data_IF_225422387870
#
_entry.id   IF_225422387870
#
_cell.length_a   1.000
_cell.length_b   1.000
_cell.length_c   1.000
_cell.angle_alpha   90.00
_cell.angle_beta   90.00
_cell.angle_gamma   90.00
#
_symmetry.space_group_name_H-M   'P 1'
#
loop_
_entity.id
_entity.type
_entity.pdbx_description
1 polymer ?
#
# COMPACT_ATOMS: atom_id res chain seq x y z
N UNK A 1 7.72 2.96 -1.59
CA UNK A 1 6.32 3.69 -1.52
C UNK A 1 6.77 5.39 -0.45
N UNK A 2 5.99 6.46 -1.02
CA UNK A 2 6.36 7.57 -0.90
C UNK A 2 4.98 8.48 0.04
N UNK A 3 5.46 9.05 0.86
CA UNK A 3 4.27 10.09 1.60
C UNK A 3 4.96 11.17 1.44
N UNK A 4 3.70 12.23 0.99
CA UNK A 4 4.35 13.73 0.96
C UNK A 4 4.00 14.23 2.49
N UNK A 5 5.25 14.69 2.69
CA UNK A 5 5.37 15.72 3.75
C UNK A 5 4.11 16.80 4.11
N UNK A 6 3.53 17.17 5.30
CA UNK A 6 2.62 18.48 5.63
C UNK A 6 3.60 19.71 5.91
N UNK A 7 4.64 20.02 4.59
CA UNK A 7 5.27 21.66 4.98
C UNK A 7 4.91 22.05 3.84
N UNK A 8 5.91 23.57 3.96
CA UNK A 8 5.64 24.45 2.61
C UNK A 8 5.58 24.10 1.27
N UNK A 9 6.73 23.24 1.34
CA UNK A 9 7.63 22.29 0.12
C UNK A 9 6.77 21.17 -0.03
N UNK A 10 6.59 21.03 -1.50
CA UNK A 10 6.77 19.53 -2.21
C UNK A 10 7.49 18.51 -1.53
N UNK A 11 7.38 17.77 -0.52
CA UNK A 11 8.64 16.97 -0.80
C UNK A 11 8.16 15.66 -0.33
N UNK A 12 8.45 14.09 -0.67
CA UNK A 12 8.16 12.76 -0.41
C UNK A 12 9.09 12.44 0.28
N UNK A 13 8.41 11.87 1.51
CA UNK A 13 9.55 10.19 2.60
C UNK A 13 9.28 9.74 1.92
N UNK A 14 10.16 8.45 1.32
CA UNK A 14 9.66 7.35 0.75
C UNK A 14 10.28 6.58 1.66
N UNK A 15 9.59 4.96 2.18
CA UNK A 15 10.21 4.06 2.75
C UNK A 15 10.00 2.46 1.72
N UNK A 16 10.78 2.00 2.31
CA UNK A 16 10.39 0.51 1.23
C UNK A 16 10.50 -0.78 2.13
N UNK A 17 9.22 -1.29 2.28
CA UNK A 17 9.20 -2.58 3.14
C UNK A 17 9.31 -3.69 1.96
N UNK A 18 10.43 -4.88 2.24
CA UNK A 18 10.68 -5.75 1.79
C UNK A 18 9.36 -6.72 0.82
N UNK A 19 10.04 -7.10 0.06
CA UNK A 19 9.16 -8.01 -0.63
C UNK A 19 7.06 -6.83 -0.71
N UNK A 20 7.49 -6.14 -1.52
CA UNK A 20 6.78 -5.27 -1.52
C UNK A 20 6.11 -5.88 -3.32
N UNK A 21 4.90 -5.48 -3.76
CA UNK A 21 4.75 -5.47 -5.09
C UNK A 21 3.46 -4.56 -5.19
N UNK A 22 3.00 -3.74 -6.40
CA UNK A 22 2.21 -2.76 -6.60
C UNK A 22 1.52 -3.38 -7.79
N UNK A 23 -0.14 -3.16 -7.60
CA UNK A 23 -0.92 -3.14 -8.84
C UNK A 23 -2.18 -2.43 -8.73
N UNK A 24 -2.09 -2.17 -10.29
CA UNK A 24 -3.22 -1.09 -10.92
C UNK A 24 -4.37 -1.99 -10.74
N UNK A 25 -5.41 -2.21 -10.04
CA UNK A 25 -6.63 -3.32 -9.78
C UNK A 25 -7.97 -2.22 -10.17
N UNK A 26 -8.60 -2.91 -11.07
CA UNK A 26 -10.63 -2.21 -11.24
C UNK A 26 -11.16 -2.20 -9.95
N UNK A 27 -11.79 -1.20 -9.58
CA UNK A 27 -12.72 -1.14 -8.72
C UNK A 27 -14.01 -0.76 -9.40
N UNK A 28 -15.47 -1.48 -9.28
CA UNK A 28 -16.63 -0.98 -9.59
C UNK A 28 -17.35 -0.78 -8.09
N UNK A 29 -18.30 0.00 -8.30
CA UNK A 29 -19.22 1.00 -7.50
C UNK A 29 -20.29 0.32 -7.35
N UNK A 30 -21.37 0.05 -6.34
CA UNK A 30 -22.83 -0.42 -6.70
C UNK A 30 -23.52 -0.04 -7.43
N UNK A 31 -23.32 1.49 -8.35
CA UNK A 31 -23.67 1.85 -9.10
C UNK A 31 -23.61 1.66 -10.38
N UNK A 32 -22.19 0.72 -10.57
CA UNK A 32 -21.06 0.27 -12.05
C UNK A 32 -20.74 1.32 -11.98
N UNK A 33 -20.45 2.35 -11.51
CA UNK A 33 -19.15 3.44 -11.38
C UNK A 33 -17.62 2.34 -11.71
N UNK A 34 -16.46 2.70 -12.21
CA UNK A 34 -15.88 2.15 -12.38
C UNK A 34 -14.17 3.30 -11.72
N UNK A 35 -13.42 2.75 -11.69
CA UNK A 35 -12.29 3.65 -11.18
C UNK A 35 -11.06 2.55 -11.24
N UNK A 36 -9.78 3.03 -11.56
CA UNK A 36 -8.61 1.80 -11.29
C UNK A 36 -7.99 2.70 -9.66
N UNK A 37 -7.65 1.86 -9.11
CA UNK A 37 -6.92 2.05 -7.91
C UNK A 37 -5.23 1.34 -7.91
N UNK A 38 -4.78 1.94 -7.64
CA UNK A 38 -3.19 1.69 -7.15
C UNK A 38 -3.29 1.30 -5.57
N UNK A 39 -2.60 -0.44 -6.00
CA UNK A 39 -2.80 -0.78 -4.47
C UNK A 39 -0.86 -1.19 -4.34
N UNK A 40 -0.65 -1.41 -3.17
CA UNK A 40 0.30 -2.36 -2.66
C UNK A 40 0.17 -3.76 -1.69
N UNK A 41 1.00 -4.32 -2.06
CA UNK A 41 0.87 -5.61 -1.10
C UNK A 41 2.26 -5.81 -0.49
N UNK A 42 2.30 -6.48 0.74
CA UNK A 42 3.68 -6.60 1.53
C UNK A 42 3.70 -8.14 1.78
N UNK A 43 4.45 -8.95 1.12
CA UNK A 43 4.39 -10.17 1.20
C UNK A 43 5.18 -10.82 2.29
N UNK A 44 6.43 -9.90 2.46
CA UNK A 44 6.98 -10.39 3.85
C UNK A 44 6.45 -9.44 4.60
N UNK A 45 5.80 -9.51 5.92
CA UNK A 45 5.39 -8.61 6.94
C UNK A 45 5.75 -8.80 8.37
N UNK A 46 7.25 -8.91 8.40
CA UNK A 46 7.83 -9.46 9.38
C UNK A 46 8.89 -8.42 10.06
N UNK A 47 8.86 -7.36 9.31
CA UNK A 47 9.41 -6.03 10.33
C UNK A 47 8.37 -4.78 10.69
N UNK A 48 6.80 -5.79 10.27
CA UNK A 48 5.58 -4.69 10.28
C UNK A 48 5.89 -4.51 11.99
N UNK A 49 4.88 -3.11 12.60
CA UNK A 49 4.15 -3.38 14.09
C UNK A 49 3.48 -4.53 14.22
N UNK A 50 4.06 -5.46 15.11
CA UNK A 50 2.97 -6.67 15.76
C UNK A 50 1.78 -6.42 15.89
N UNK A 51 1.55 -5.49 16.28
CA UNK A 51 0.03 -4.83 17.00
C UNK A 51 -0.65 -4.27 16.15
N UNK A 52 -0.08 -3.75 15.17
CA UNK A 52 -0.99 -3.16 14.12
C UNK A 52 -1.59 -4.26 13.31
N UNK A 53 -0.69 -5.49 12.84
CA UNK A 53 -0.88 -6.93 12.16
C UNK A 53 -2.38 -7.63 13.54
N UNK A 54 -1.63 -7.72 14.48
CA UNK A 54 -2.36 -8.49 15.19
C UNK A 54 -3.77 -8.13 16.01
N UNK A 55 -3.78 -7.10 16.40
CA UNK A 55 -5.45 -6.25 16.93
C UNK A 55 -6.14 -5.75 15.64
N UNK A 56 -5.28 -4.88 14.70
CA UNK A 56 -6.71 -4.37 13.48
C UNK A 56 -6.81 -5.44 12.47
N UNK A 57 -5.86 -6.24 12.10
CA UNK A 57 -5.94 -7.23 10.78
C UNK A 57 -6.22 -8.54 11.61
N UNK A 58 -6.20 -9.01 12.67
CA UNK A 58 -6.10 -10.07 13.39
C UNK A 58 -4.96 -11.31 12.53
N UNK A 59 -4.02 -11.14 12.17
CA UNK A 59 -3.05 -11.88 11.02
C UNK A 59 -1.40 -11.66 11.97
N UNK A 60 -0.66 -12.81 12.19
CA UNK A 60 0.65 -13.11 12.79
C UNK A 60 1.64 -12.25 11.38
N UNK A 61 3.06 -11.46 12.05
CA UNK A 61 3.86 -11.39 11.48
C UNK A 61 4.48 -12.34 10.68
N UNK A 62 4.62 -12.36 9.08
CA UNK A 62 5.56 -13.33 8.54
C UNK A 62 4.06 -14.56 7.93
N UNK A 63 2.87 -14.62 8.29
CA UNK A 63 2.27 -15.30 8.00
C UNK A 63 1.55 -15.60 6.36
N UNK A 64 0.83 -14.02 6.18
CA UNK A 64 -0.06 -14.02 5.14
C UNK A 64 0.61 -12.44 4.74
N UNK A 65 0.43 -12.53 3.44
CA UNK A 65 0.53 -10.73 2.68
C UNK A 65 -0.12 -10.02 2.99
N UNK A 66 -0.21 -8.56 3.14
CA UNK A 66 -0.94 -7.60 3.99
C UNK A 66 -1.13 -6.45 2.74
N UNK A 67 -2.61 -6.20 2.00
CA UNK A 67 -2.65 -5.57 1.26
C UNK A 67 -3.46 -3.80 1.22
N UNK A 68 -2.84 -3.09 0.88
CA UNK A 68 -3.96 -2.08 0.93
C UNK A 68 -3.59 -0.92 -0.02
N UNK A 69 -4.78 -0.03 -0.12
CA UNK A 69 -4.90 1.09 -1.12
C UNK A 69 -4.21 1.93 -0.47
N UNK A 70 -3.30 3.30 -1.92
CA UNK A 70 -2.90 3.67 -1.55
C UNK A 70 -3.48 5.39 -1.38
N UNK A 71 -3.77 5.88 -0.35
CA UNK A 71 -4.47 7.32 -0.28
C UNK A 71 -3.79 8.68 -0.32
N UNK A 72 -4.67 9.93 -0.50
CA UNK A 72 -4.41 10.91 -0.78
C UNK A 72 -2.83 11.27 -0.05
N UNK A 73 -2.06 11.95 -0.82
CA UNK A 73 -0.57 12.83 -0.83
C UNK A 73 0.50 11.17 -0.66
N UNK A 74 -0.31 10.27 -1.77
CA UNK A 74 0.51 9.13 -1.29
C UNK A 74 1.09 8.90 -3.01
N UNK A 75 2.46 7.99 -3.55
CA UNK A 75 2.98 7.94 -4.33
C UNK A 75 3.49 6.50 -4.31
N UNK A 76 3.33 5.58 -5.00
CA UNK A 76 4.52 4.17 -5.28
C UNK A 76 4.11 3.78 -6.87
N UNK A 77 5.28 3.59 -7.18
CA UNK A 77 5.87 2.42 -8.31
C UNK A 77 5.67 1.64 -9.02
N UNK A 78 4.60 1.74 -9.93
CA UNK A 78 4.14 0.29 -10.74
C UNK A 78 5.24 -0.16 -11.67
N UNK A 79 5.90 -1.39 -11.37
CA UNK A 79 6.50 -2.19 -12.05
C UNK A 79 5.76 -2.17 -13.79
N UNK A 80 6.72 -1.78 -14.82
CA UNK A 80 6.59 -1.60 -15.94
C UNK A 80 6.26 -3.12 -16.77
N UNK A 81 5.73 -3.44 -16.66
CA UNK A 81 5.46 -5.33 -17.54
C UNK A 81 5.46 -5.01 -18.90
N UNK A 82 6.65 -4.41 -19.45
CA UNK A 82 6.47 -4.42 -20.99
C UNK A 82 6.63 -5.65 -21.78
#
# INVERSE_FOLDING_TARGET
>A
MCHRLNINKVVFYCHEVNATTTYIVPLVAFDGTKAKALTICHHDTRGMDPKVLQEVLKVKPGTIPTCHFIGNKAVAWVLNHV
#
